data_IF_534745677091
#
_entry.id   IF_534745677091
#
_cell.length_a   1.000
_cell.length_b   1.000
_cell.length_c   1.000
_cell.angle_alpha   90.00
_cell.angle_beta   90.00
_cell.angle_gamma   90.00
#
_symmetry.space_group_name_H-M   'P 1'
#
loop_
_entity.id
_entity.type
_entity.pdbx_description
1 polymer ?
#
# COMPACT_ATOMS: atom_id res chain seq x y z
N UNK A 1 18.79 -13.01 -3.86
CA UNK A 1 18.00 -12.33 -3.17
C UNK A 1 17.06 -12.35 -4.71
N UNK A 2 15.79 -12.35 -4.60
CA UNK A 2 14.83 -12.13 -5.90
C UNK A 2 14.26 -11.08 -5.44
N UNK A 3 13.43 -10.49 -6.41
CA UNK A 3 12.74 -9.84 -6.53
C UNK A 3 11.30 -10.36 -7.00
N UNK A 4 10.29 -10.96 -6.30
CA UNK A 4 9.06 -11.22 -6.87
C UNK A 4 7.83 -10.27 -7.19
N UNK A 5 7.31 -10.44 -8.73
CA UNK A 5 5.67 -9.77 -8.38
C UNK A 5 5.27 -11.04 -7.92
N UNK A 6 3.69 -10.97 -7.75
CA UNK A 6 2.40 -11.77 -7.30
C UNK A 6 2.42 -12.91 -7.93
N UNK A 7 3.11 -13.14 -9.46
CA UNK A 7 2.47 -13.98 -10.51
C UNK A 7 3.02 -15.14 -10.01
N UNK A 8 3.96 -14.99 -8.95
CA UNK A 8 5.51 -16.24 -8.68
C UNK A 8 4.41 -16.72 -7.05
N UNK A 9 4.91 -18.49 -6.80
CA UNK A 9 4.30 -19.25 -5.98
C UNK A 9 4.80 -18.07 -4.34
N UNK A 10 4.28 -17.52 -4.23
CA UNK A 10 5.21 -16.69 -2.54
C UNK A 10 3.73 -17.56 -1.39
N UNK A 11 3.85 -17.25 -0.28
CA UNK A 11 3.38 -17.47 0.66
C UNK A 11 2.28 -16.17 0.98
N UNK A 12 1.19 -16.24 1.03
CA UNK A 12 0.14 -14.81 1.09
C UNK A 12 0.32 -14.91 2.64
N UNK A 13 0.37 -15.79 3.28
CA UNK A 13 0.93 -15.30 4.81
C UNK A 13 1.72 -14.25 5.24
N UNK A 14 2.44 -14.97 4.59
CA UNK A 14 3.87 -13.23 4.59
C UNK A 14 3.47 -11.60 4.14
N UNK A 15 2.84 -11.63 3.26
CA UNK A 15 2.36 -10.49 3.42
C UNK A 15 1.21 -9.98 4.10
N UNK A 16 0.04 -11.08 5.30
CA UNK A 16 -0.20 -10.80 6.34
C UNK A 16 0.71 -10.25 7.27
N UNK A 17 1.56 -11.14 7.08
CA UNK A 17 2.69 -10.84 8.62
C UNK A 17 3.49 -9.65 8.70
N UNK A 18 3.75 -8.95 7.14
CA UNK A 18 4.28 -7.88 7.40
C UNK A 18 3.37 -6.60 7.08
N UNK A 19 1.87 -7.04 6.96
CA UNK A 19 0.79 -5.96 6.77
C UNK A 19 0.81 -5.70 8.64
N UNK A 20 0.66 -6.80 9.78
CA UNK A 20 0.53 -6.63 11.15
C UNK A 20 2.11 -5.67 11.42
N UNK A 21 3.37 -6.28 10.59
CA UNK A 21 4.23 -5.86 11.52
C UNK A 21 4.37 -4.10 11.38
N UNK A 22 3.74 -3.30 9.72
CA UNK A 22 3.46 -1.88 9.49
C UNK A 22 2.35 -1.28 10.66
N UNK A 23 1.07 -2.12 11.01
CA UNK A 23 -0.12 -1.78 11.82
C UNK A 23 0.93 -1.92 13.76
N UNK A 24 1.71 -2.68 13.80
CA UNK A 24 2.48 -2.35 14.80
C UNK A 24 3.32 -1.28 15.13
N UNK A 25 4.09 -0.94 14.17
CA UNK A 25 4.96 0.37 13.86
C UNK A 25 4.10 1.58 13.86
N UNK A 26 3.34 1.50 12.84
CA UNK A 26 2.15 2.75 13.12
C UNK A 26 1.25 3.07 14.55
N UNK A 27 1.59 2.06 15.54
CA UNK A 27 0.51 1.99 16.49
C UNK A 27 -1.12 1.76 16.35
N UNK A 28 -1.15 0.91 15.26
CA UNK A 28 -2.91 0.64 15.03
C UNK A 28 -3.13 -0.28 16.28
N UNK A 29 -4.34 -0.41 16.58
CA UNK A 29 -4.53 -1.48 17.90
C UNK A 29 -5.29 -2.71 16.60
N UNK A 30 -4.92 -3.86 16.76
CA UNK A 30 -5.29 -5.44 16.52
C UNK A 30 -5.43 -6.01 17.41
N UNK A 31 -6.58 -5.67 17.81
CA UNK A 31 -7.55 -6.29 19.28
C UNK A 31 -8.01 -7.18 18.50
N UNK A 32 -8.75 -6.95 17.28
CA UNK A 32 -9.96 -8.22 16.60
C UNK A 32 -9.16 -8.94 15.63
N UNK A 33 -8.91 -9.99 15.42
CA UNK A 33 -8.01 -11.22 14.99
C UNK A 33 -8.60 -11.71 13.67
N UNK A 34 -9.87 -10.99 13.56
CA UNK A 34 -10.85 -11.14 12.18
C UNK A 34 -10.12 -10.95 11.00
N UNK A 35 -9.36 -9.60 11.30
CA UNK A 35 -8.77 -8.70 10.03
C UNK A 35 -8.04 -9.58 9.06
N UNK A 36 -6.59 -10.20 9.96
CA UNK A 36 -5.99 -10.97 9.31
C UNK A 36 -6.56 -12.28 8.47
N UNK A 37 -7.36 -13.06 8.70
CA UNK A 37 -8.20 -13.95 8.06
C UNK A 37 -8.88 -13.22 6.72
N UNK A 38 -9.55 -12.23 6.76
CA UNK A 38 -9.93 -11.13 5.72
C UNK A 38 -8.87 -10.61 4.81
N UNK A 39 -7.77 -10.01 5.32
CA UNK A 39 -6.70 -9.71 4.70
C UNK A 39 -5.80 -11.09 3.90
N UNK A 40 -5.39 -12.08 4.23
CA UNK A 40 -5.41 -13.72 3.64
C UNK A 40 -6.03 -13.77 2.42
N UNK A 41 -7.63 -13.50 2.40
CA UNK A 41 -8.52 -13.57 1.51
C UNK A 41 -8.54 -12.51 0.46
N UNK A 42 -8.36 -11.64 1.08
CA UNK A 42 -8.12 -9.94 0.25
C UNK A 42 -6.97 -9.79 -0.81
N UNK A 43 -5.74 -10.47 -0.08
CA UNK A 43 -4.53 -10.93 -0.97
C UNK A 43 -4.64 -11.71 -2.11
N UNK A 44 -5.32 -13.12 -1.67
CA UNK A 44 -5.50 -14.03 -2.30
C UNK A 44 -6.65 -13.82 -3.93
N UNK A 45 -7.05 -13.19 -3.56
CA UNK A 45 -8.10 -12.61 -4.36
C UNK A 45 -7.34 -11.72 -5.35
N UNK A 46 -6.66 -11.12 -5.27
CA UNK A 46 -6.03 -9.49 -5.95
C UNK A 46 -4.45 -10.20 -6.35
N UNK A 47 -3.85 -10.64 -5.88
CA UNK A 47 -2.34 -11.24 -6.62
C UNK A 47 -1.95 -11.07 -7.52
N UNK A 48 -3.38 -11.75 -8.41
CA UNK A 48 -3.18 -11.95 -10.01
C UNK A 48 -3.85 -10.55 -10.32
N UNK A 49 -4.90 -9.86 -10.01
CA UNK A 49 -5.37 -8.84 -10.56
C UNK A 49 -5.03 -7.60 -11.16
N UNK A 50 -4.27 -7.29 -12.14
CA UNK A 50 -3.60 -6.31 -12.77
C UNK A 50 -3.91 -4.58 -12.45
N UNK A 51 -4.65 -4.67 -11.63
CA UNK A 51 -4.77 -3.14 -10.89
C UNK A 51 -4.13 -3.12 -9.91
N UNK A 52 -4.02 -4.22 -9.30
CA UNK A 52 -3.06 -4.20 -8.16
C UNK A 52 -1.06 -4.58 -8.71
N UNK A 53 -0.37 -3.90 -8.29
CA UNK A 53 1.10 -4.24 -7.91
C UNK A 53 1.91 -4.41 -6.96
N UNK A 54 1.55 -5.87 -6.54
CA UNK A 54 1.99 -6.46 -5.40
C UNK A 54 3.37 -6.80 -5.19
N UNK A 55 4.26 -6.18 -4.44
CA UNK A 55 5.90 -7.28 -4.83
C UNK A 55 6.37 -6.98 -3.54
N UNK A 56 7.24 -8.40 -3.22
CA UNK A 56 7.44 -9.19 -1.94
C UNK A 56 9.23 -9.45 -2.71
N UNK A 57 10.30 -9.08 -1.64
CA UNK A 57 11.37 -9.24 -1.48
C UNK A 57 11.62 -10.53 -1.08
N UNK A 58 12.50 -11.41 -1.41
CA UNK A 58 12.87 -12.08 -0.82
C UNK A 58 14.25 -12.25 -0.15
N UNK A 59 14.84 -12.81 1.23
CA UNK A 59 16.37 -13.30 1.49
C UNK A 59 16.27 -14.61 1.89
N UNK A 60 16.99 -15.31 0.96
CA UNK A 60 17.39 -16.75 1.04
C UNK A 60 15.92 -17.24 0.67
N UNK A 61 15.13 -18.26 2.01
CA UNK A 61 13.91 -18.63 1.80
C UNK A 61 12.53 -18.17 1.98
N UNK A 62 12.93 -17.29 2.93
CA UNK A 62 12.38 -15.67 3.58
C UNK A 62 11.61 -14.79 2.70
N UNK A 63 9.97 -14.26 2.71
CA UNK A 63 9.76 -13.19 2.14
C UNK A 63 9.42 -12.08 3.51
N UNK A 64 10.63 -10.86 3.38
CA UNK A 64 11.29 -10.51 4.12
C UNK A 64 11.11 -8.73 4.18
N UNK A 65 10.53 -8.20 2.92
CA UNK A 65 9.82 -6.73 2.61
C UNK A 65 8.47 -7.08 1.59
N UNK A 66 7.57 -6.00 1.60
CA UNK A 66 6.93 -6.20 0.45
C UNK A 66 6.47 -4.36 0.15
N UNK A 67 5.83 -4.52 -0.84
CA UNK A 67 5.23 -2.53 -1.41
C UNK A 67 4.23 -3.42 -2.10
N UNK A 68 3.15 -2.62 -1.90
CA UNK A 68 1.48 -2.45 -3.06
C UNK A 68 1.51 -1.08 -3.59
N UNK A 69 0.71 -1.15 -4.99
CA UNK A 69 0.01 -0.18 -5.56
C UNK A 69 -1.29 -0.71 -5.44
N UNK A 70 -1.91 0.07 -5.75
CA UNK A 70 -3.18 -0.35 -6.16
C UNK A 70 -4.18 1.36 -7.02
N UNK A 71 -4.53 0.56 -8.29
CA UNK A 71 -4.94 1.89 -8.74
C UNK A 71 -6.61 1.98 -8.33
N UNK A 72 -6.97 3.21 -8.02
CA UNK A 72 -8.36 3.93 -7.39
C UNK A 72 -9.37 4.53 -8.59
N UNK A 73 -10.46 4.26 -8.92
CA UNK A 73 -10.80 5.19 -9.30
C UNK A 73 -11.61 6.65 -9.30
N UNK A 74 -11.80 7.47 -9.51
CA UNK A 74 -12.19 8.46 -8.83
C UNK A 74 -13.09 9.40 -10.46
N UNK A 75 -13.29 10.58 -9.73
CA UNK A 75 -13.64 11.38 -10.92
C UNK A 75 -12.99 12.19 -11.56
N UNK A 76 -12.78 12.41 -12.62
CA UNK A 76 -11.60 13.01 -13.43
C UNK A 76 -11.75 14.53 -12.84
N UNK A 77 -10.82 15.09 -13.28
CA UNK A 77 -10.50 16.23 -12.35
C UNK A 77 -9.35 17.33 -13.12
N UNK A 78 -8.26 18.18 -13.32
CA UNK A 78 -7.92 18.86 -14.34
C UNK A 78 -6.32 18.34 -14.04
N UNK A 79 -6.08 18.12 -12.85
CA UNK A 79 -4.55 17.41 -12.48
C UNK A 79 -4.37 15.63 -12.80
N UNK A 80 -5.68 15.31 -12.98
CA UNK A 80 -6.10 13.77 -13.15
C UNK A 80 -7.07 13.62 -14.71
N UNK A 81 -7.00 13.78 -15.60
CA UNK A 81 -8.04 14.08 -15.99
C UNK A 81 -8.72 12.63 -16.80
N UNK A 82 -8.00 11.41 -16.56
CA UNK A 82 -8.37 10.07 -16.03
C UNK A 82 -9.34 9.53 -15.43
N UNK A 83 -9.13 10.80 -14.24
CA UNK A 83 -9.73 9.95 -13.15
C UNK A 83 -9.17 9.03 -12.04
N UNK A 84 -8.15 8.92 -12.74
CA UNK A 84 -7.49 7.61 -11.75
C UNK A 84 -5.95 7.74 -11.43
N UNK A 85 -5.98 7.26 -10.17
CA UNK A 85 -4.66 7.60 -9.69
C UNK A 85 -4.07 5.72 -8.69
N UNK A 86 -2.69 5.65 -8.71
CA UNK A 86 -2.36 4.65 -7.92
C UNK A 86 -1.94 5.16 -6.43
N UNK A 87 -3.19 4.58 -5.12
CA UNK A 87 -2.29 3.97 -4.50
C UNK A 87 -1.06 3.26 -3.61
N UNK A 88 -0.02 4.17 -2.97
CA UNK A 88 1.59 3.22 -3.08
C UNK A 88 0.75 2.96 -0.96
N UNK A 89 0.65 1.58 -0.90
CA UNK A 89 1.07 1.09 0.45
C UNK A 89 1.40 0.22 0.88
N UNK A 90 1.58 -0.26 1.92
CA UNK A 90 1.88 -1.70 2.81
C UNK A 90 3.35 -1.65 2.26
N UNK A 91 4.75 -0.83 2.60
CA UNK A 91 5.88 -0.69 2.33
C UNK A 91 6.34 -0.93 3.80
N UNK A 92 6.55 -1.99 4.06
CA UNK A 92 6.93 -2.82 4.77
C UNK A 92 8.43 -3.79 4.86
N UNK A 93 9.21 -3.70 5.82
CA UNK A 93 10.57 -4.56 5.86
C UNK A 93 10.46 -5.02 7.80
N UNK A 94 10.77 -6.41 7.99
CA UNK A 94 10.68 -7.31 9.00
C UNK A 94 12.17 -6.60 9.81
N UNK A 95 11.54 -6.22 11.07
CA UNK A 95 12.51 -5.40 11.78
C UNK A 95 13.86 -6.25 11.82
N UNK A 96 14.28 -7.58 11.30
CA UNK A 96 15.46 -8.08 11.43
C UNK A 96 16.17 -8.32 10.18
N UNK A 97 15.45 -7.32 9.47
CA UNK A 97 15.93 -7.01 7.96
C UNK A 97 15.77 -5.48 7.03
N UNK A 98 15.80 -4.93 8.37
CA UNK A 98 15.89 -3.23 8.56
C UNK A 98 17.35 -3.04 8.09
N UNK A 99 17.56 -1.86 7.13
CA UNK A 99 19.15 -1.36 6.74
C UNK A 99 19.41 -1.75 5.55
N UNK A 100 18.83 -3.18 4.99
CA UNK A 100 19.55 -3.70 3.70
C UNK A 100 18.88 -2.99 2.46
N UNK A 101 18.07 -1.96 2.49
CA UNK A 101 17.26 -1.65 1.24
C UNK A 101 16.51 -2.21 0.84
N UNK A 102 15.87 -3.67 1.46
CA UNK A 102 14.57 -4.25 0.77
C UNK A 102 13.84 -3.54 0.88
N UNK A 103 12.88 -2.59 1.73
CA UNK A 103 11.80 -1.62 1.29
C UNK A 103 11.92 -0.96 0.31
N UNK A 104 13.30 -0.10 -0.04
CA UNK A 104 13.50 0.87 -1.36
C UNK A 104 13.08 -0.40 -2.68
N UNK A 105 13.35 -1.10 -2.41
CA UNK A 105 13.80 -2.17 -3.51
C UNK A 105 11.86 -2.60 -4.04
N UNK A 106 11.51 -2.97 -3.14
CA UNK A 106 10.08 -3.37 -3.04
C UNK A 106 9.33 -2.24 -3.68
N UNK A 107 9.58 -1.16 -2.88
CA UNK A 107 8.66 0.59 -3.11
C UNK A 107 9.18 0.21 -4.61
N UNK A 108 10.19 0.29 -5.42
CA UNK A 108 10.95 0.61 -6.32
C UNK A 108 10.51 0.12 -7.19
N UNK A 109 9.82 -1.08 -7.19
CA UNK A 109 9.42 -2.24 -8.19
C UNK A 109 7.80 -1.79 -8.45
N UNK A 110 7.03 -1.68 -7.10
CA UNK A 110 5.81 -0.99 -7.38
C UNK A 110 6.04 0.60 -8.27
N UNK A 111 6.83 1.35 -8.19
CA UNK A 111 6.83 2.55 -8.88
C UNK A 111 6.82 1.95 -10.33
N UNK A 112 7.71 0.93 -10.56
CA UNK A 112 7.89 0.75 -11.93
C UNK A 112 6.47 0.21 -12.45
N UNK A 113 5.64 -0.78 -11.88
CA UNK A 113 5.02 -1.11 -12.27
C UNK A 113 3.93 0.15 -12.55
N UNK A 114 4.04 1.14 -11.96
CA UNK A 114 2.90 2.53 -11.65
C UNK A 114 2.93 3.01 -12.75
N UNK A 115 4.16 3.41 -13.33
CA UNK A 115 4.54 3.97 -14.29
C UNK A 115 3.95 3.02 -15.59
N UNK A 116 4.05 1.77 -15.34
CA UNK A 116 3.68 1.13 -16.80
C UNK A 116 2.09 1.01 -16.62
N UNK A 117 1.49 1.11 -15.84
CA UNK A 117 -0.27 1.62 -15.99
C UNK A 117 -0.33 2.84 -17.03
N UNK A 118 0.27 3.70 -17.25
CA UNK A 118 0.06 4.91 -17.81
C UNK A 118 -0.52 5.93 -16.80
N UNK A 119 -0.74 6.22 -15.42
CA UNK A 119 -1.74 6.67 -14.68
C UNK A 119 -0.29 7.68 -14.56
N UNK A 120 -0.98 8.93 -14.72
CA UNK A 120 -0.45 10.17 -14.22
C UNK A 120 -0.07 10.42 -12.93
N UNK A 121 -0.82 10.17 -11.93
CA UNK A 121 -0.66 10.20 -10.34
C UNK A 121 -0.41 8.99 -9.05
N UNK A 122 0.40 8.68 -8.16
CA UNK A 122 0.34 8.32 -7.37
C UNK A 122 0.46 8.82 -6.12
N UNK A 123 -0.38 7.98 -4.90
CA UNK A 123 0.03 9.15 -3.43
C UNK A 123 0.22 7.62 -3.01
N UNK A 124 0.84 8.41 -1.69
CA UNK A 124 0.63 7.62 -0.41
C UNK A 124 1.03 8.69 0.99
N UNK A 125 0.16 7.37 2.21
CA UNK A 125 0.22 7.95 3.80
C UNK A 125 2.13 7.71 3.74
N UNK A 126 3.24 8.69 4.39
CA UNK A 126 4.67 8.31 4.78
C UNK A 126 4.40 8.80 6.29
N UNK A 127 5.27 7.57 6.46
CA UNK A 127 5.67 7.57 8.07
C UNK A 127 6.94 8.43 8.23
N UNK A 128 7.45 9.37 9.38
CA UNK A 128 8.62 9.78 9.29
C UNK A 128 10.02 9.08 8.66
N UNK A 129 9.75 7.92 9.09
CA UNK A 129 11.31 6.56 9.02
C UNK A 129 11.03 7.19 7.27
N UNK A 130 9.51 6.81 6.72
CA UNK A 130 9.86 6.44 5.09
C UNK A 130 9.65 7.45 4.25
N UNK A 131 9.69 9.14 5.26
CA UNK A 131 9.76 10.01 4.31
C UNK A 131 10.65 10.44 3.58
N UNK A 132 11.67 10.23 3.53
CA UNK A 132 13.12 10.32 3.21
C UNK A 132 13.54 9.74 1.34
N UNK A 133 12.83 8.24 1.35
CA UNK A 133 13.06 7.92 0.28
C UNK A 133 11.83 7.98 -0.24
N UNK A 134 10.91 8.19 -0.05
CA UNK A 134 9.70 8.81 -0.82
C UNK A 134 10.06 10.07 -1.89
N UNK A 135 11.00 10.88 -0.93
CA UNK A 135 10.81 12.59 -1.37
C UNK A 135 12.04 12.18 -2.60
N UNK A 136 13.21 11.35 -2.42
CA UNK A 136 14.01 11.09 -3.56
C UNK A 136 13.57 10.31 -4.98
N UNK A 137 12.09 9.77 -4.98
CA UNK A 137 11.49 9.27 -6.16
C UNK A 137 10.67 10.66 -6.71
N UNK A 138 10.46 11.42 -5.91
CA UNK A 138 9.81 12.71 -6.29
C UNK A 138 8.04 12.82 -5.86
N UNK A 139 7.86 11.99 -4.25
CA UNK A 139 7.15 12.17 -4.16
C UNK A 139 7.39 13.70 -3.18
N UNK A 140 5.88 14.53 -2.98
CA UNK A 140 6.23 16.08 -2.20
C UNK A 140 5.33 15.65 -1.13
N UNK A 141 5.36 16.67 -0.35
CA UNK A 141 4.13 16.69 0.66
C UNK A 141 3.02 17.43 0.12
N UNK A 142 1.52 16.63 0.03
CA UNK A 142 0.47 17.88 -0.38
C UNK A 142 -0.14 18.74 0.15
N UNK A 143 -0.33 19.67 -0.15
CA UNK A 143 -1.05 20.95 0.55
C UNK A 143 -1.81 20.82 1.50
N UNK A 144 -2.96 19.35 1.16
CA UNK A 144 -3.79 19.34 1.82
C UNK A 144 -3.66 18.53 3.18
N UNK A 145 -3.73 18.74 4.07
CA UNK A 145 -3.99 17.35 5.02
C UNK A 145 -4.91 16.19 4.59
N UNK A 146 -4.39 15.17 4.73
CA UNK A 146 -5.64 13.83 4.91
C UNK A 146 -6.27 13.83 6.07
N UNK A 147 -7.36 13.35 6.12
CA UNK A 147 -7.98 13.08 6.99
C UNK A 147 -8.83 12.11 7.24
N UNK A 148 -9.72 11.15 8.38
CA UNK A 148 -9.71 10.19 8.79
C UNK A 148 -10.98 10.05 9.67
N UNK A 149 -12.16 9.42 9.12
CA UNK A 149 -13.65 9.44 10.13
C UNK A 149 -13.72 7.98 10.19
N UNK A 150 -13.96 7.60 11.25
CA UNK A 150 -14.94 6.53 11.84
C UNK A 150 -15.97 6.71 11.60
N UNK A 151 -16.90 6.07 10.70
CA UNK A 151 -18.26 6.32 10.33
C UNK A 151 -19.06 5.45 10.87
N UNK A 152 -18.53 4.63 11.45
CA UNK A 152 -19.38 3.90 13.02
C UNK A 152 -19.88 4.88 13.32
N UNK A 153 -19.19 6.15 14.21
CA UNK A 153 -19.38 6.98 15.38
C UNK A 153 -20.07 8.58 14.74
N UNK A 154 -20.35 8.07 13.48
CA UNK A 154 -21.15 9.43 12.85
C UNK A 154 -22.55 9.46 13.07
N UNK A 155 -23.17 10.07 14.13
CA UNK A 155 -24.49 10.23 14.03
C UNK A 155 -25.62 10.12 12.62
N UNK A 156 -26.61 9.68 11.89
CA UNK A 156 -26.71 9.90 10.53
C UNK A 156 -28.18 11.02 11.32
N UNK A 157 -27.88 12.89 11.92
CA UNK A 157 -28.63 13.22 11.65
C UNK A 157 -28.24 14.61 10.37
N UNK A 158 -27.75 14.48 9.43
CA UNK A 158 -27.19 15.27 7.84
C UNK A 158 -28.54 14.82 7.22
N UNK A 159 -29.20 15.54 6.86
CA UNK A 159 -30.25 15.77 6.16
C UNK A 159 -29.49 15.45 4.62
N UNK A 160 -29.89 14.38 4.11
CA UNK A 160 -29.37 14.02 2.53
C UNK A 160 -30.83 14.65 1.75
N UNK A 161 -29.61 15.91 1.11
CA UNK A 161 -30.60 16.73 0.04
C UNK A 161 -29.95 15.39 -1.15
N UNK A 162 -31.16 14.87 -1.07
CA UNK A 162 -31.70 13.97 -2.76
C UNK A 162 -31.30 15.60 -3.82
N UNK A 163 -30.44 15.35 -4.63
CA UNK A 163 -30.25 16.50 -5.98
C UNK A 163 -31.56 16.31 -7.44
#
# INVERSE_FOLDING_TARGET
MLLLQTSDRFDVGALVALRAEMFRVTGTAMTDGRWRSNAHRWFTERVKNPIYGIFVVQAGQDVVACAMGAVRDAAPSPEVPDGRDVLVSNVCTFPAHRGHGYGKRAFEAVMRWAVSTGIGRAELMATEAGRGMYEQTGFVTNRFAAMRADLRRIEVGIPVRTW
#
